data_IF_466961804270
#
_entry.id   IF_466961804270
#
_cell.length_a   1.000
_cell.length_b   1.000
_cell.length_c   1.000
_cell.angle_alpha   90.00
_cell.angle_beta   90.00
_cell.angle_gamma   90.00
#
_symmetry.space_group_name_H-M   'P 1'
#
loop_
_entity.id
_entity.type
_entity.pdbx_description
1 polymer ?
#
# COMPACT_ATOMS: atom_id res chain seq x y z
N UNK A 1 -8.52 -10.77 11.90
CA UNK A 1 -7.13 -10.51 10.90
C UNK A 1 -7.18 -9.44 10.01
N UNK A 2 -6.30 -8.86 10.60
CA UNK A 2 -5.97 -7.66 10.03
C UNK A 2 -5.72 -7.34 8.31
N UNK A 3 -6.65 -6.57 7.50
CA UNK A 3 -6.44 -6.87 5.97
C UNK A 3 -6.30 -5.79 5.61
N UNK A 4 -5.43 -4.84 4.33
CA UNK A 4 -5.08 -4.01 4.00
C UNK A 4 -5.92 -3.62 3.06
N UNK A 5 -6.42 -4.16 2.61
CA UNK A 5 -6.79 -4.27 1.12
C UNK A 5 -7.73 -3.05 0.61
N UNK A 6 -8.48 -2.49 1.28
CA UNK A 6 -8.96 -1.10 1.18
C UNK A 6 -8.74 0.18 2.00
N UNK A 7 -7.31 0.30 2.32
CA UNK A 7 -6.53 1.04 2.92
C UNK A 7 -6.31 1.81 1.74
N UNK A 8 -6.20 3.33 2.60
CA UNK A 8 -5.33 4.01 1.46
C UNK A 8 -4.30 4.57 1.52
N UNK A 9 -3.36 4.78 0.27
CA UNK A 9 -2.25 5.06 0.61
C UNK A 9 -1.83 6.41 -0.85
N UNK A 10 -1.34 7.08 0.00
CA UNK A 10 -0.87 8.23 -1.09
C UNK A 10 0.64 8.24 -1.62
N UNK A 11 0.98 8.71 -2.79
CA UNK A 11 2.09 8.61 -3.36
C UNK A 11 2.14 9.51 -4.40
N UNK A 12 3.50 9.96 -4.36
CA UNK A 12 4.04 11.05 -5.67
C UNK A 12 3.94 10.41 -7.23
N UNK A 13 3.30 10.93 -8.06
CA UNK A 13 3.12 10.92 -9.53
C UNK A 13 4.91 10.92 -9.63
N UNK A 14 5.44 10.10 -10.41
CA UNK A 14 7.05 10.07 -10.92
C UNK A 14 7.29 11.18 -11.70
N UNK A 15 5.96 11.65 -12.72
CA UNK A 15 6.02 12.63 -13.61
C UNK A 15 6.28 14.01 -13.21
N UNK A 16 5.20 14.30 -12.19
CA UNK A 16 4.56 15.33 -11.95
C UNK A 16 4.32 15.68 -11.21
N UNK A 17 4.69 14.69 -9.99
CA UNK A 17 5.17 14.71 -8.30
C UNK A 17 3.53 15.27 -7.36
N UNK A 18 2.73 15.00 -8.02
CA UNK A 18 1.11 15.08 -7.52
C UNK A 18 1.07 13.53 -6.98
N UNK A 19 0.00 14.36 -5.72
CA UNK A 19 -0.07 12.97 -4.77
C UNK A 19 -1.11 11.99 -5.00
N UNK A 20 -1.38 11.02 -5.28
CA UNK A 20 -2.75 9.97 -6.11
C UNK A 20 -2.42 9.25 -4.88
N UNK A 21 -3.80 9.07 -4.04
CA UNK A 21 -4.58 8.50 -3.46
C UNK A 21 -4.83 6.87 -4.23
N UNK A 22 -4.26 5.43 -3.73
CA UNK A 22 -4.90 4.34 -4.24
C UNK A 22 -5.01 3.46 -3.14
N UNK A 23 -5.83 2.40 -3.13
CA UNK A 23 -6.05 1.54 -1.99
C UNK A 23 -4.92 0.48 -2.27
N UNK A 24 -4.79 0.01 -0.89
CA UNK A 24 -3.39 -1.11 -0.96
C UNK A 24 -3.39 -2.13 -2.08
N UNK A 25 -5.05 -2.44 -2.26
CA UNK A 25 -5.22 -3.49 -3.33
C UNK A 25 -4.58 -3.20 -4.44
N UNK A 26 -4.75 -2.19 -4.62
CA UNK A 26 -4.27 -1.66 -6.46
C UNK A 26 -2.91 -1.83 -6.59
N UNK A 27 -1.87 -1.55 -5.46
CA UNK A 27 -0.95 -2.00 -5.28
C UNK A 27 -0.29 -2.79 -5.21
N UNK A 28 -1.03 -3.78 -4.43
CA UNK A 28 -0.59 -5.28 -4.13
C UNK A 28 -0.92 -5.84 -5.70
N UNK A 29 -1.90 -6.00 -6.05
CA UNK A 29 -1.96 -6.59 -7.53
C UNK A 29 -1.35 -6.19 -8.53
N UNK A 30 -0.94 -5.32 -8.98
CA UNK A 30 -0.05 -4.13 -9.94
C UNK A 30 -1.06 -3.47 -10.68
N UNK A 31 -2.04 -3.18 -10.35
CA UNK A 31 -2.83 -2.35 -11.22
C UNK A 31 -2.34 -1.18 -11.52
N UNK A 32 -3.14 -0.53 -13.06
CA UNK A 32 -2.60 0.00 -13.39
C UNK A 32 -3.40 1.66 -12.78
N UNK A 33 -2.77 2.67 -12.53
CA UNK A 33 -3.92 3.86 -12.14
C UNK A 33 -3.22 5.17 -12.85
N UNK A 34 -4.31 6.05 -13.33
CA UNK A 34 -4.29 7.20 -14.08
C UNK A 34 -4.17 8.29 -12.98
N UNK A 35 -2.98 9.25 -13.08
CA UNK A 35 -2.46 10.32 -12.26
C UNK A 35 -3.66 11.20 -12.22
N UNK A 36 -4.33 11.92 -11.32
CA UNK A 36 -5.37 12.82 -11.27
C UNK A 36 -4.76 14.48 -11.56
N UNK A 37 -3.42 14.52 -11.84
CA UNK A 37 -2.47 15.80 -11.88
C UNK A 37 -2.11 15.78 -13.48
N UNK A 38 -1.41 14.80 -14.15
CA UNK A 38 -0.76 15.34 -14.95
C UNK A 38 -0.94 14.22 -16.21
N UNK A 39 -2.30 13.00 -15.81
CA UNK A 39 -3.07 12.39 -16.66
C UNK A 39 -2.44 10.78 -17.12
N UNK A 40 -1.09 11.19 -16.96
CA UNK A 40 -0.32 9.80 -17.30
C UNK A 40 -1.24 8.39 -16.99
N UNK A 41 -0.72 7.30 -17.25
CA UNK A 41 -0.90 6.10 -16.90
C UNK A 41 0.43 5.55 -15.90
N UNK A 42 0.06 5.57 -14.70
CA UNK A 42 1.32 4.84 -13.77
C UNK A 42 1.03 3.51 -13.24
N UNK A 43 2.09 2.56 -13.36
CA UNK A 43 2.17 1.39 -13.43
C UNK A 43 2.54 1.18 -12.21
N UNK A 44 1.88 0.66 -11.50
CA UNK A 44 1.89 0.75 -9.83
C UNK A 44 2.86 -0.93 -9.60
N UNK A 45 4.05 -1.30 -9.34
CA UNK A 45 5.33 -2.11 -9.57
C UNK A 45 5.24 -2.66 -8.09
N UNK A 46 4.64 -3.53 -7.10
CA UNK A 46 5.09 -4.06 -6.11
C UNK A 46 6.47 -5.08 -6.15
N UNK A 47 7.68 -4.73 -6.64
CA UNK A 47 8.54 -4.81 -6.78
C UNK A 47 9.11 -5.81 -5.07
N UNK A 48 10.10 -6.82 -5.39
CA UNK A 48 9.63 -7.89 -4.71
C UNK A 48 9.07 -8.03 -3.04
N UNK A 49 7.78 -8.02 -3.54
CA UNK A 49 6.63 -8.66 -2.67
C UNK A 49 6.19 -7.78 -1.21
N UNK A 50 6.75 -6.46 -1.33
CA UNK A 50 6.86 -5.39 -0.52
C UNK A 50 5.73 -5.16 0.43
N UNK A 51 4.23 -5.35 -0.67
CA UNK A 51 3.22 -4.85 0.04
C UNK A 51 3.07 -5.95 1.17
N UNK A 52 3.95 -7.26 0.69
CA UNK A 52 3.34 -8.80 1.22
C UNK A 52 4.23 -8.69 2.59
N UNK A 53 5.32 -7.83 2.53
CA UNK A 53 6.14 -7.87 3.26
C UNK A 53 5.59 -6.80 4.61
N UNK A 54 4.98 -5.76 4.57
CA UNK A 54 4.59 -4.27 5.13
C UNK A 54 3.37 -5.39 5.75
N UNK A 55 2.48 -6.47 5.02
CA UNK A 55 1.03 -6.97 5.86
C UNK A 55 1.55 -7.81 7.11
N UNK A 56 2.56 -8.65 6.55
CA UNK A 56 3.73 -9.67 7.65
C UNK A 56 4.06 -8.95 8.66
N UNK A 57 4.56 -7.36 8.49
CA UNK A 57 5.34 -6.93 9.48
C UNK A 57 4.11 -6.25 10.38
N UNK A 58 3.32 -5.36 9.84
CA UNK A 58 2.23 -5.01 10.44
C UNK A 58 1.13 -6.33 11.20
N UNK A 59 1.33 -7.28 11.03
CA UNK A 59 0.38 -8.66 11.58
C UNK A 59 1.52 -8.98 12.78
N UNK A 60 2.53 -9.05 12.61
CA UNK A 60 3.71 -9.09 13.82
C UNK A 60 3.86 -8.36 14.79
N UNK A 61 3.85 -7.23 14.31
CA UNK A 61 3.60 -6.08 15.53
C UNK A 61 2.38 -6.22 16.39
N UNK A 62 1.00 -5.96 15.75
CA UNK A 62 -0.04 -6.19 16.31
C UNK A 62 -0.11 -7.73 17.33
N UNK A 63 0.83 -8.85 16.97
CA UNK A 63 0.58 -10.00 17.61
C UNK A 63 1.27 -9.44 19.14
N UNK A 64 2.92 -8.99 18.55
CA UNK A 64 3.59 -8.22 19.37
C UNK A 64 2.76 -7.90 20.83
N UNK A 65 2.18 -6.49 20.48
CA UNK A 65 1.50 -5.39 20.57
C UNK A 65 0.04 -6.60 21.44
N UNK A 66 -0.72 -7.17 21.02
CA UNK A 66 -1.56 -8.07 21.93
C UNK A 66 -0.68 -8.86 23.39
N UNK A 67 0.50 -9.32 22.91
CA UNK A 67 1.41 -10.49 23.98
C UNK A 67 1.34 -9.34 24.83
N UNK A 68 1.87 -8.20 24.54
CA UNK A 68 2.66 -7.26 25.41
C UNK A 68 1.17 -6.96 26.71
N UNK A 69 0.35 -6.73 26.13
CA UNK A 69 -0.96 -6.18 26.50
C UNK A 69 -1.50 -7.40 27.50
N UNK A 70 -1.31 -8.43 27.09
CA UNK A 70 -1.69 -9.90 27.53
C UNK A 70 -3.04 -9.95 27.41
N UNK A 71 -3.33 -9.76 26.38
CA UNK A 71 -5.37 -9.50 25.85
C UNK A 71 -4.95 -10.89 24.59
#
# INVERSE_FOLDING_TARGET
MINLDNETIEFPCPRCGFYNAIVFKQARLRDVVICRGCKSNIQLDDQMNECRKAERAIRKAMQELEKTLKI
#
